data_IF_747586236702
#
_entry.id   IF_747586236702
#
_cell.length_a   1.000
_cell.length_b   1.000
_cell.length_c   1.000
_cell.angle_alpha   90.00
_cell.angle_beta   90.00
_cell.angle_gamma   90.00
#
_symmetry.space_group_name_H-M   'P 1'
#
loop_
_entity.id
_entity.type
_entity.pdbx_description
1 polymer ?
#
# COMPACT_ATOMS: atom_id res chain seq x y z
N UNK A 1 42.54 73.80 13.52
CA UNK A 1 41.31 73.35 12.48
C UNK A 1 40.66 74.46 12.15
N UNK A 2 40.39 74.96 11.33
CA UNK A 2 39.88 76.33 10.97
C UNK A 2 38.44 75.69 10.95
N UNK A 3 37.42 76.46 11.75
CA UNK A 3 35.53 76.20 11.80
C UNK A 3 35.06 76.19 11.07
N UNK A 4 35.19 76.35 9.54
CA UNK A 4 34.55 75.41 9.07
C UNK A 4 35.32 73.90 8.79
N UNK A 5 36.34 72.94 8.87
CA UNK A 5 36.34 72.03 9.18
C UNK A 5 35.81 71.14 9.70
N UNK A 6 35.96 71.90 11.27
CA UNK A 6 34.89 70.99 12.55
C UNK A 6 33.46 71.35 12.24
N UNK A 7 32.66 72.00 11.24
CA UNK A 7 31.42 72.09 10.68
C UNK A 7 31.32 71.21 10.24
N UNK A 8 32.11 70.91 8.91
CA UNK A 8 31.79 69.98 7.91
C UNK A 8 31.76 68.27 8.63
N UNK A 9 32.80 68.24 9.80
CA UNK A 9 32.86 66.99 11.09
C UNK A 9 31.59 66.74 11.21
N UNK A 10 31.42 67.69 12.02
CA UNK A 10 29.32 67.51 12.67
C UNK A 10 28.94 67.15 11.89
N UNK A 11 28.91 67.88 10.65
CA UNK A 11 27.68 67.34 9.33
C UNK A 11 27.54 65.80 9.08
N UNK A 12 28.77 65.77 8.35
CA UNK A 12 29.15 64.44 8.51
C UNK A 12 28.61 63.14 9.35
N UNK A 13 29.00 63.85 10.94
CA UNK A 13 28.83 62.60 12.36
C UNK A 13 27.04 62.97 12.01
N UNK A 14 26.71 63.80 12.03
CA UNK A 14 24.97 63.68 11.92
C UNK A 14 23.92 63.04 10.89
N UNK A 15 24.86 62.70 9.33
CA UNK A 15 24.54 62.22 8.44
C UNK A 15 24.84 60.88 8.48
N UNK A 16 25.97 60.49 9.75
CA UNK A 16 25.56 58.90 9.80
C UNK A 16 24.57 58.29 10.84
N UNK A 17 23.82 59.09 11.43
CA UNK A 17 22.90 58.49 12.81
C UNK A 17 21.48 58.23 11.64
N UNK A 18 21.11 58.39 10.57
CA UNK A 18 20.32 58.41 9.79
C UNK A 18 19.54 57.49 9.42
N UNK A 19 21.06 56.03 9.32
CA UNK A 19 20.78 54.54 8.37
C UNK A 19 20.03 53.66 9.74
N UNK A 20 20.24 54.26 11.18
CA UNK A 20 20.39 52.48 12.07
C UNK A 20 19.13 53.05 12.37
N UNK A 21 17.52 53.21 12.26
CA UNK A 21 16.38 53.10 12.49
C UNK A 21 15.28 51.81 11.75
N UNK A 22 15.68 50.96 11.34
CA UNK A 22 15.01 49.29 10.96
C UNK A 22 13.81 49.57 11.82
N UNK A 23 12.58 50.05 11.38
CA UNK A 23 11.64 49.65 11.42
C UNK A 23 10.88 48.07 12.28
N UNK A 24 10.77 47.91 13.50
CA UNK A 24 10.75 46.74 14.14
C UNK A 24 9.14 46.38 13.44
N UNK A 25 9.23 45.16 12.95
CA UNK A 25 8.01 44.05 12.42
C UNK A 25 7.32 43.47 13.36
N UNK A 26 6.33 44.71 13.76
CA UNK A 26 5.25 43.53 15.09
C UNK A 26 3.89 42.91 14.32
N UNK A 27 3.85 41.85 14.45
CA UNK A 27 2.44 41.20 13.76
C UNK A 27 1.65 40.50 15.42
N UNK A 28 0.39 40.30 15.52
CA UNK A 28 -0.56 39.73 16.22
C UNK A 28 -1.01 38.65 16.08
N UNK A 29 -1.50 37.66 17.30
CA UNK A 29 -2.21 36.67 16.89
C UNK A 29 -3.47 36.67 17.55
N UNK A 30 -4.54 35.86 17.06
CA UNK A 30 -5.57 34.85 17.99
C UNK A 30 -5.85 33.71 18.40
N UNK A 31 -5.11 33.02 18.96
CA UNK A 31 -4.43 31.44 19.46
C UNK A 31 -5.96 31.02 19.56
N UNK A 32 -7.06 31.48 20.17
CA UNK A 32 -8.07 30.81 20.59
C UNK A 32 -8.75 30.74 19.21
N UNK A 33 -8.75 32.10 18.49
CA UNK A 33 -9.44 31.73 17.47
C UNK A 33 -8.82 30.20 16.33
N UNK A 34 -7.59 30.52 16.38
CA UNK A 34 -6.28 29.85 15.13
C UNK A 34 -6.94 28.34 16.33
N UNK A 35 -7.06 27.78 17.15
CA UNK A 35 -7.30 26.37 17.74
C UNK A 35 -8.51 26.41 17.09
N UNK A 36 -9.70 27.30 17.69
CA UNK A 36 -10.93 26.80 17.38
C UNK A 36 -11.47 26.11 15.73
N UNK A 37 -10.24 27.04 15.10
CA UNK A 37 -10.72 26.46 14.18
C UNK A 37 -9.67 25.49 13.59
N UNK A 38 -8.95 24.78 13.98
CA UNK A 38 -8.44 23.09 13.74
C UNK A 38 -9.09 22.36 14.33
N UNK A 39 -9.52 21.54 13.44
CA UNK A 39 -10.24 20.13 13.37
C UNK A 39 -9.31 19.08 14.62
N UNK A 40 -8.51 19.67 14.51
CA UNK A 40 -7.99 18.10 15.80
C UNK A 40 -8.18 18.81 16.75
N UNK A 41 -8.08 20.08 17.14
CA UNK A 41 -8.51 20.70 18.47
C UNK A 41 -9.98 20.49 19.12
N UNK A 42 -10.98 20.45 17.79
CA UNK A 42 -12.25 20.28 18.20
C UNK A 42 -12.73 19.06 18.44
N UNK A 43 -11.66 18.00 17.84
CA UNK A 43 -12.29 16.34 18.21
C UNK A 43 -11.48 16.14 20.15
N UNK A 44 -10.12 17.16 20.36
CA UNK A 44 -9.87 17.10 21.23
C UNK A 44 -10.31 17.87 22.86
N UNK A 45 -11.14 18.89 22.04
CA UNK A 45 -11.98 19.41 23.01
C UNK A 45 -13.20 18.26 23.54
N UNK A 46 -13.92 17.99 22.25
CA UNK A 46 -15.26 17.24 22.74
C UNK A 46 -14.68 15.43 23.57
N UNK A 47 -13.54 15.31 23.15
CA UNK A 47 -12.83 14.12 24.07
C UNK A 47 -12.66 14.22 25.39
N UNK A 48 -11.90 15.53 25.98
CA UNK A 48 -11.59 15.81 26.96
C UNK A 48 -12.88 16.16 27.22
N UNK A 49 -14.38 16.89 27.07
CA UNK A 49 -15.71 17.38 27.93
C UNK A 49 -15.98 15.85 27.91
N UNK A 50 -16.20 14.77 27.24
CA UNK A 50 -16.93 13.65 27.33
C UNK A 50 -16.19 12.44 28.78
N UNK A 51 -14.71 13.11 29.13
CA UNK A 51 -14.37 12.42 30.26
C UNK A 51 -14.64 13.50 31.06
N UNK A 52 -14.61 14.56 31.08
CA UNK A 52 -15.18 15.43 32.19
C UNK A 52 -16.41 15.38 33.21
N UNK A 53 -17.51 15.17 31.44
CA UNK A 53 -18.64 14.54 31.79
C UNK A 53 -19.21 13.33 32.69
N UNK A 54 -18.05 12.25 32.58
CA UNK A 54 -17.89 10.73 33.39
C UNK A 54 -17.00 10.94 34.49
N UNK A 55 -16.58 12.14 34.59
CA UNK A 55 -15.91 12.71 36.03
C UNK A 55 -16.81 13.14 36.78
N UNK A 56 -17.82 14.46 36.36
CA UNK A 56 -18.54 14.64 36.86
C UNK A 56 -19.91 13.73 37.20
N UNK A 57 -20.61 13.05 36.38
CA UNK A 57 -21.42 12.22 37.03
C UNK A 57 -20.87 10.98 37.79
N UNK A 58 -19.76 10.53 38.08
CA UNK A 58 -19.20 9.92 39.66
C UNK A 58 -19.67 10.76 40.47
N UNK A 59 -19.01 11.96 40.46
CA UNK A 59 -19.06 12.81 41.78
C UNK A 59 -20.79 12.68 42.41
N UNK A 60 -21.54 12.90 41.18
CA UNK A 60 -22.88 13.46 41.60
C UNK A 60 -23.63 12.00 42.28
N UNK A 61 -23.04 10.37 41.86
CA UNK A 61 -23.54 9.24 42.41
C UNK A 61 -23.08 9.42 43.28
N UNK A 62 -21.53 9.58 43.75
CA UNK A 62 -21.41 9.55 45.45
C UNK A 62 -22.33 10.38 45.90
N UNK A 63 -22.56 11.90 45.72
CA UNK A 63 -23.02 12.89 46.18
C UNK A 63 -24.22 12.48 47.27
N UNK A 64 -24.95 11.68 45.78
CA UNK A 64 -26.61 10.93 45.83
C UNK A 64 -26.42 10.09 46.94
N UNK A 65 -25.10 8.66 47.30
CA UNK A 65 -24.81 8.21 48.44
C UNK A 65 -24.95 8.66 49.31
N UNK A 66 -24.31 9.62 49.70
CA UNK A 66 -24.23 10.37 50.81
C UNK A 66 -25.33 11.48 51.35
N UNK A 67 -25.88 12.10 50.56
CA UNK A 67 -27.62 12.10 50.30
C UNK A 67 -28.67 11.42 51.29
N UNK A 68 -28.24 10.27 50.60
CA UNK A 68 -29.03 9.05 51.23
C UNK A 68 -28.75 8.13 52.65
N UNK A 69 -27.54 8.29 52.49
CA UNK A 69 -26.97 7.99 53.83
C UNK A 69 -27.53 8.81 55.39
N UNK A 70 -27.46 10.06 54.73
CA UNK A 70 -27.51 11.28 55.71
C UNK A 70 -28.83 11.12 56.39
N UNK A 71 -30.15 10.86 55.30
CA UNK A 71 -31.48 10.76 55.22
C UNK A 71 -32.67 9.41 55.70
N UNK A 72 -31.20 8.36 55.47
CA UNK A 72 -31.37 7.18 56.15
C UNK A 72 -31.04 7.34 57.71
N UNK A 73 -29.75 8.02 58.38
CA UNK A 73 -29.38 8.47 59.49
C UNK A 73 -30.50 9.20 59.94
N UNK A 74 -31.21 9.94 59.28
CA UNK A 74 -31.68 10.76 60.17
C UNK A 74 -33.58 10.11 61.00
N UNK A 75 -34.22 9.53 59.58
CA UNK A 75 -35.01 8.50 59.96
C UNK A 75 -34.75 7.73 61.02
N UNK A 76 -33.49 7.01 60.93
CA UNK A 76 -33.59 5.73 62.13
C UNK A 76 -32.85 6.36 63.17
N UNK A 77 -32.49 7.59 63.34
CA UNK A 77 -31.93 7.92 64.38
C UNK A 77 -32.54 7.87 65.72
N UNK A 78 -33.93 7.74 65.52
CA UNK A 78 -34.81 7.81 66.92
C UNK A 78 -34.84 6.19 67.64
N UNK A 79 -34.44 5.24 66.66
CA UNK A 79 -34.05 3.85 66.96
C UNK A 79 -33.03 2.93 66.93
N UNK A 80 -32.20 4.25 67.18
CA UNK A 80 -30.31 3.40 67.20
C UNK A 80 -29.82 3.93 68.47
N UNK A 81 -28.90 3.46 68.80
CA UNK A 81 -27.76 3.34 70.23
C UNK A 81 -27.17 4.55 69.68
N UNK A 82 -26.45 5.30 70.95
CA UNK A 82 -25.33 6.40 70.40
C UNK A 82 -24.39 6.13 69.63
N UNK A 83 -24.14 4.42 70.34
CA UNK A 83 -22.58 3.91 69.62
C UNK A 83 -22.69 3.32 67.76
N UNK A 84 -23.89 2.89 67.56
CA UNK A 84 -24.15 3.04 66.02
C UNK A 84 -24.64 4.09 65.14
N UNK A 85 -24.89 5.03 66.23
CA UNK A 85 -24.99 6.91 65.54
C UNK A 85 -23.91 7.32 65.04
N UNK A 86 -22.97 7.10 66.23
CA UNK A 86 -21.35 7.18 66.07
C UNK A 86 -20.47 6.71 65.17
N UNK A 87 -20.96 4.95 64.45
CA UNK A 87 -20.26 4.59 63.88
C UNK A 87 -21.13 5.42 62.01
N UNK A 88 -22.19 5.14 62.13
CA UNK A 88 -23.02 5.93 60.72
C UNK A 88 -22.24 7.23 60.46
N UNK A 89 -22.04 7.86 61.30
CA UNK A 89 -21.51 9.39 61.52
C UNK A 89 -19.87 9.17 60.70
N UNK A 90 -19.20 8.25 61.24
CA UNK A 90 -17.95 8.16 60.81
C UNK A 90 -18.06 7.78 59.51
N UNK A 91 -18.92 6.51 58.63
CA UNK A 91 -19.03 6.47 57.78
C UNK A 91 -19.63 7.24 56.30
N UNK A 92 -20.28 8.44 56.82
CA UNK A 92 -21.09 9.43 56.50
C UNK A 92 -19.47 10.67 55.97
N UNK A 93 -18.90 10.62 57.42
CA UNK A 93 -17.85 11.13 56.59
C UNK A 93 -16.73 11.02 56.08
N UNK A 94 -16.32 9.45 56.24
CA UNK A 94 -15.21 9.10 55.13
C UNK A 94 -16.13 9.37 53.92
N UNK A 95 -16.96 8.80 53.59
CA UNK A 95 -17.41 9.01 52.23
C UNK A 95 -17.44 10.06 51.54
N UNK A 96 -17.85 11.17 52.15
CA UNK A 96 -17.65 13.01 51.99
C UNK A 96 -16.23 12.93 51.66
N UNK A 97 -15.54 12.57 52.96
CA UNK A 97 -13.76 12.69 52.34
C UNK A 97 -13.38 12.47 51.23
N UNK A 98 -13.92 10.76 51.16
CA UNK A 98 -13.56 10.19 49.45
C UNK A 98 -13.70 11.48 48.40
N UNK A 99 -15.19 11.72 48.58
CA UNK A 99 -15.76 12.53 47.42
C UNK A 99 -14.88 14.09 47.08
N UNK A 100 -14.66 14.63 48.04
CA UNK A 100 -13.84 15.97 48.15
C UNK A 100 -12.24 15.44 47.39
N UNK A 101 -11.66 14.07 47.98
CA UNK A 101 -10.06 13.97 47.54
C UNK A 101 -10.15 13.54 46.17
N UNK A 102 -11.79 12.54 45.37
CA UNK A 102 -12.00 12.22 44.16
C UNK A 102 -12.33 13.31 43.91
N UNK A 103 -12.83 15.09 43.96
CA UNK A 103 -13.08 16.02 43.16
C UNK A 103 -11.99 16.31 43.13
N UNK A 104 -10.76 16.71 44.29
CA UNK A 104 -9.48 17.72 44.03
C UNK A 104 -8.43 16.87 42.46
N UNK A 105 -8.83 15.40 42.94
CA UNK A 105 -7.81 14.76 42.18
C UNK A 105 -8.55 14.45 40.22
N UNK A 106 -9.66 14.65 39.95
CA UNK A 106 -10.33 15.13 38.84
C UNK A 106 -9.67 16.97 38.22
N UNK A 107 -10.27 17.57 39.38
CA UNK A 107 -10.34 19.02 39.32
C UNK A 107 -9.79 19.83 40.09
N UNK A 108 -8.26 19.32 40.96
CA UNK A 108 -7.65 20.06 41.48
C UNK A 108 -6.57 20.69 40.57
N UNK A 109 -5.85 21.79 41.04
CA UNK A 109 -4.94 22.18 39.92
C UNK A 109 -3.81 21.55 39.03
N UNK A 110 -3.60 20.29 39.67
CA UNK A 110 -2.70 19.40 38.83
C UNK A 110 -3.59 18.10 38.75
N UNK A 111 -5.13 18.11 38.66
CA UNK A 111 -5.74 16.81 38.84
C UNK A 111 -5.78 16.17 37.21
N UNK A 112 -6.29 15.54 37.04
CA UNK A 112 -6.56 14.48 35.80
C UNK A 112 -7.31 15.33 34.42
N UNK A 113 -8.08 16.85 35.07
CA UNK A 113 -8.09 17.74 34.04
C UNK A 113 -7.20 18.26 33.48
N UNK A 114 -6.45 18.85 34.30
CA UNK A 114 -5.81 19.49 33.20
C UNK A 114 -4.60 19.03 32.58
N UNK A 115 -4.23 17.77 34.01
CA UNK A 115 -3.26 16.84 33.01
C UNK A 115 -3.50 16.48 31.33
N UNK A 116 -5.07 15.57 31.35
CA UNK A 116 -5.70 15.62 29.98
C UNK A 116 -5.78 16.45 29.14
N UNK A 117 -6.38 17.85 29.52
CA UNK A 117 -6.09 19.15 28.72
C UNK A 117 -4.55 19.37 28.20
N UNK A 118 -3.85 19.13 28.89
CA UNK A 118 -2.44 19.48 28.42
C UNK A 118 -1.96 18.59 27.74
N UNK A 119 -2.16 17.20 27.62
CA UNK A 119 -1.59 15.69 26.71
C UNK A 119 -2.31 15.99 25.34
N UNK A 120 -4.14 16.49 25.58
CA UNK A 120 -4.87 16.43 24.29
C UNK A 120 -4.14 17.63 23.51
N UNK A 121 -4.37 19.21 23.94
CA UNK A 121 -3.94 20.43 23.23
C UNK A 121 -2.30 20.84 22.94
N UNK A 122 -1.57 20.59 24.20
CA UNK A 122 -0.37 20.65 23.93
C UNK A 122 0.53 20.26 22.28
N UNK A 123 0.25 19.20 22.13
CA UNK A 123 0.62 18.85 20.70
C UNK A 123 0.36 19.71 19.60
N UNK A 124 -0.89 20.24 19.85
CA UNK A 124 -1.57 21.03 18.90
C UNK A 124 -1.09 22.20 18.96
N UNK A 125 -0.63 22.80 19.92
CA UNK A 125 -0.62 24.55 20.38
C UNK A 125 1.32 24.08 19.75
N UNK A 126 2.15 23.20 20.26
CA UNK A 126 3.20 23.09 19.49
C UNK A 126 3.46 23.25 17.89
N UNK A 127 2.09 22.57 17.47
CA UNK A 127 2.37 23.10 16.07
C UNK A 127 1.81 24.10 15.68
N UNK A 128 1.11 24.91 16.11
CA UNK A 128 0.54 26.00 16.04
C UNK A 128 1.71 27.04 16.50
N UNK A 129 2.61 27.01 17.07
CA UNK A 129 3.78 27.84 17.58
C UNK A 129 4.84 27.38 16.58
N UNK A 130 5.21 26.04 16.25
CA UNK A 130 6.30 25.84 14.79
C UNK A 130 5.70 26.88 13.99
N UNK A 131 4.05 26.29 12.98
CA UNK A 131 3.98 27.78 12.19
C UNK A 131 4.57 28.82 12.36
N UNK A 132 3.80 29.92 13.54
CA UNK A 132 4.14 31.35 14.11
C UNK A 132 5.66 31.40 13.77
N UNK A 133 6.53 30.36 14.24
CA UNK A 133 8.09 30.26 13.93
C UNK A 133 8.46 30.58 12.66
N UNK A 134 7.85 29.82 11.48
CA UNK A 134 8.03 29.47 10.30
C UNK A 134 7.44 31.00 9.36
N UNK A 135 6.61 31.10 9.99
CA UNK A 135 5.89 32.64 9.43
C UNK A 135 7.14 33.95 10.22
N UNK A 136 7.33 33.82 11.20
CA UNK A 136 8.00 34.88 11.94
C UNK A 136 9.56 35.41 10.89
N UNK A 137 9.70 34.17 10.91
CA UNK A 137 11.56 34.07 9.77
C UNK A 137 11.25 34.21 7.98
N UNK A 138 9.90 33.24 7.97
CA UNK A 138 9.88 34.23 6.50
C UNK A 138 9.17 35.54 6.10
N UNK A 139 8.60 36.00 6.94
CA UNK A 139 8.48 37.47 6.57
C UNK A 139 9.06 38.47 7.57
N UNK A 140 10.07 37.92 8.33
CA UNK A 140 10.98 38.88 9.26
C UNK A 140 10.20 39.70 10.19
N UNK A 141 9.28 39.19 10.92
CA UNK A 141 8.49 39.50 12.20
C UNK A 141 9.66 39.70 12.85
N UNK A 142 9.95 41.07 13.40
CA UNK A 142 10.66 40.58 15.04
C UNK A 142 9.92 40.14 16.68
N UNK A 143 8.83 40.27 16.76
CA UNK A 143 8.08 39.85 17.48
C UNK A 143 6.08 39.42 16.68
N UNK A 144 6.15 38.37 17.57
CA UNK A 144 4.36 37.91 17.44
C UNK A 144 3.98 38.21 18.22
N UNK A 145 2.54 39.06 18.51
CA UNK A 145 2.25 38.71 19.85
C UNK A 145 0.62 38.11 20.29
N UNK A 146 0.32 37.70 21.37
CA UNK A 146 -0.97 36.85 21.37
C UNK A 146 -1.85 37.35 21.77
N UNK A 147 -3.12 38.05 21.66
CA UNK A 147 -4.29 38.84 21.77
C UNK A 147 -5.28 37.86 22.92
N UNK A 148 -5.14 36.48 22.86
CA UNK A 148 -5.56 35.48 23.83
C UNK A 148 -4.46 35.78 25.39
N UNK A 149 -3.80 36.24 25.38
CA UNK A 149 -2.59 36.12 26.90
C UNK A 149 -2.98 37.08 27.41
N UNK A 150 -2.94 37.32 28.81
CA UNK A 150 -2.75 38.15 29.52
C UNK A 150 -2.25 39.93 29.25
N UNK A 151 -1.72 40.14 28.08
CA UNK A 151 -1.51 41.35 27.64
C UNK A 151 -2.43 41.97 26.93
N UNK A 152 -2.96 42.85 27.53
CA UNK A 152 -3.79 43.90 27.34
C UNK A 152 -3.70 44.70 25.83
N UNK A 153 -4.10 44.24 25.24
CA UNK A 153 -4.12 45.28 23.39
C UNK A 153 -5.20 45.73 23.35
N UNK A 154 -5.34 47.33 23.53
CA UNK A 154 -6.34 48.53 23.81
C UNK A 154 -6.86 49.10 22.54
N UNK A 155 -6.31 48.57 21.22
CA UNK A 155 -6.34 48.43 19.70
C UNK A 155 -5.11 47.93 19.16
N UNK A 156 -5.42 47.38 18.35
CA UNK A 156 -4.79 46.74 16.98
C UNK A 156 -5.35 47.45 15.40
N UNK A 157 -4.39 47.58 14.64
CA UNK A 157 -5.15 47.52 13.19
C UNK A 157 -4.84 46.10 12.64
N UNK A 158 -5.81 45.64 12.12
CA UNK A 158 -5.89 44.16 11.61
C UNK A 158 -4.90 43.87 10.20
N UNK A 159 -4.22 44.55 9.98
CA UNK A 159 -3.19 44.33 8.54
C UNK A 159 -2.00 43.96 9.82
N UNK A 160 -1.89 43.88 11.12
CA UNK A 160 -0.90 43.41 11.91
C UNK A 160 -1.28 41.83 11.96
N UNK A 161 -2.84 42.02 12.16
CA UNK A 161 -3.23 39.98 12.24
C UNK A 161 -2.77 39.06 11.47
N UNK A 162 -1.59 38.45 11.86
CA UNK A 162 -1.07 37.65 10.65
C UNK A 162 -1.71 35.48 11.65
N UNK A 163 -2.86 35.96 12.20
CA UNK A 163 -4.24 34.55 12.74
C UNK A 163 -4.95 33.81 11.31
N UNK A 164 -5.07 34.47 10.41
CA UNK A 164 -5.22 33.66 9.24
C UNK A 164 -3.98 33.43 8.64
N UNK A 165 -3.27 34.03 8.26
CA UNK A 165 -1.92 33.02 7.70
C UNK A 165 -1.43 32.05 8.42
N UNK A 166 -1.32 31.81 9.92
CA UNK A 166 -0.82 31.30 10.92
C UNK A 166 -1.85 29.64 10.41
N UNK A 167 -3.09 29.74 10.27
CA UNK A 167 -4.00 29.07 9.98
C UNK A 167 -3.75 28.57 8.58
N UNK A 168 -3.85 28.88 8.17
CA UNK A 168 -3.87 28.76 6.31
C UNK A 168 -2.39 27.56 6.43
N UNK A 169 -1.62 28.19 7.02
CA UNK A 169 0.09 27.53 7.05
C UNK A 169 0.14 26.27 7.62
N UNK A 170 -1.04 26.06 8.52
CA UNK A 170 -1.25 24.99 9.58
C UNK A 170 -2.34 23.58 8.32
N UNK A 171 -2.79 24.29 8.20
CA UNK A 171 -3.84 23.94 6.77
C UNK A 171 -3.60 23.56 5.86
N UNK A 172 -2.30 24.14 5.20
CA UNK A 172 -1.48 23.35 4.05
C UNK A 172 -0.40 22.44 4.36
N UNK A 173 -0.33 22.71 5.48
CA UNK A 173 0.33 21.52 6.62
C UNK A 173 0.06 20.15 6.61
N UNK A 174 -1.15 19.88 6.59
CA UNK A 174 -2.08 19.04 6.76
C UNK A 174 -2.45 18.44 5.53
N UNK A 175 -2.84 19.52 4.41
CA UNK A 175 -2.74 18.76 3.17
C UNK A 175 -1.37 18.00 2.55
N UNK A 176 -0.41 18.66 2.83
CA UNK A 176 0.88 18.00 2.73
C UNK A 176 1.25 16.87 3.15
N UNK A 177 1.04 16.50 4.70
CA UNK A 177 1.17 15.38 5.12
C UNK A 177 -0.23 14.56 4.32
N UNK A 178 -1.47 14.51 4.05
CA UNK A 178 -2.14 13.76 3.40
C UNK A 178 -2.06 12.87 2.23
N UNK A 179 -1.18 13.95 1.78
CA UNK A 179 -0.23 13.90 -0.07
C UNK A 179 0.83 13.00 -0.12
N UNK A 180 1.98 13.50 1.03
CA UNK A 180 3.14 12.51 1.26
C UNK A 180 2.68 11.08 2.12
N UNK A 181 2.02 10.85 2.89
CA UNK A 181 1.34 9.95 2.87
C UNK A 181 0.82 9.02 2.22
N UNK A 182 -0.31 9.29 1.19
CA UNK A 182 -0.77 8.81 -0.09
C UNK A 182 0.38 8.51 -1.37
N UNK A 183 1.53 9.40 -1.32
CA UNK A 183 2.53 8.75 -1.64
C UNK A 183 3.01 8.15 -1.16
N UNK A 184 3.31 7.75 0.01
CA UNK A 184 3.69 6.47 0.51
C UNK A 184 3.39 5.54 0.04
N UNK A 185 2.02 5.19 0.80
CA UNK A 185 0.93 4.26 0.30
C UNK A 185 0.99 3.91 -0.99
N UNK A 186 0.84 4.52 -1.95
CA UNK A 186 1.47 4.41 -3.75
C UNK A 186 2.57 3.58 -3.60
N UNK A 187 3.78 4.51 -3.09
CA UNK A 187 5.00 3.47 -3.33
C UNK A 187 4.84 1.96 -3.08
N UNK A 188 4.42 2.18 -1.43
CA UNK A 188 4.71 0.76 -0.90
C UNK A 188 3.90 -0.11 -2.08
N UNK A 189 2.41 0.32 -2.43
CA UNK A 189 1.47 -0.51 -3.46
C UNK A 189 2.22 -1.18 -4.68
N UNK A 190 2.89 0.26 -5.15
CA UNK A 190 4.00 -0.50 -6.50
C UNK A 190 5.26 -1.38 -6.00
N UNK A 191 5.91 -0.87 -5.18
CA UNK A 191 7.07 -2.34 -4.62
C UNK A 191 6.57 -3.64 -4.13
N UNK A 192 5.04 -3.78 -3.73
CA UNK A 192 4.85 -4.96 -3.29
C UNK A 192 3.81 -5.70 -4.86
N UNK A 193 3.42 -4.94 -5.59
CA UNK A 193 2.99 -5.50 -7.29
C UNK A 193 4.50 -6.05 -8.00
N UNK A 194 5.40 -4.81 -7.67
CA UNK A 194 6.60 -5.37 -8.32
C UNK A 194 7.15 -6.45 -7.38
N UNK A 195 6.93 -6.93 -6.32
CA UNK A 195 7.84 -8.25 -5.98
C UNK A 195 7.12 -9.28 -6.43
N UNK A 196 5.79 -9.36 -6.04
CA UNK A 196 4.63 -10.04 -6.95
C UNK A 196 4.68 -10.40 -8.38
N UNK A 197 5.11 -9.70 -8.98
CA UNK A 197 5.17 -9.67 -10.71
C UNK A 197 7.02 -10.51 -10.94
N UNK A 198 7.87 -9.72 -9.82
CA UNK A 198 9.02 -10.78 -9.83
C UNK A 198 9.02 -12.17 -9.76
N UNK A 199 8.22 -12.43 -8.49
CA UNK A 199 7.98 -14.06 -8.14
C UNK A 199 7.24 -14.86 -9.35
N UNK A 200 6.08 -13.96 -10.13
CA UNK A 200 5.40 -14.66 -10.68
C UNK A 200 6.48 -14.88 -12.38
N UNK A 201 7.55 -14.29 -12.45
CA UNK A 201 8.65 -13.97 -13.61
C UNK A 201 9.61 -15.51 -13.32
N UNK A 202 9.90 -15.50 -11.75
CA UNK A 202 10.68 -16.58 -11.46
C UNK A 202 10.12 -17.99 -11.37
N UNK A 203 9.05 -17.82 -11.16
CA UNK A 203 7.85 -19.15 -11.08
C UNK A 203 7.74 -19.57 -12.57
N UNK A 204 7.76 -18.74 -13.52
CA UNK A 204 7.62 -18.87 -15.07
C UNK A 204 8.78 -19.27 -15.41
N UNK A 205 10.11 -18.94 -15.20
CA UNK A 205 11.52 -19.31 -15.66
C UNK A 205 12.16 -20.58 -15.20
N UNK A 206 11.50 -21.14 -13.66
CA UNK A 206 11.94 -22.04 -13.35
C UNK A 206 11.00 -23.28 -13.82
N UNK A 207 9.77 -23.18 -14.36
CA UNK A 207 8.87 -23.98 -15.04
C UNK A 207 9.28 -24.11 -16.31
N UNK A 208 10.27 -23.28 -17.46
CA UNK A 208 10.78 -23.36 -18.58
C UNK A 208 11.88 -24.00 -18.37
N UNK A 209 12.77 -23.91 -17.43
CA UNK A 209 13.79 -24.80 -17.19
C UNK A 209 13.61 -26.00 -16.85
N UNK A 210 12.48 -26.13 -15.69
CA UNK A 210 12.51 -27.92 -15.66
C UNK A 210 11.24 -29.09 -17.15
N UNK A 211 10.68 -27.84 -18.07
CA UNK A 211 9.80 -27.82 -19.27
C UNK A 211 11.90 -28.38 -20.08
N UNK A 212 12.19 -27.69 -19.76
CA UNK A 212 13.66 -28.09 -21.27
C UNK A 212 14.24 -28.92 -20.75
N UNK A 213 14.79 -29.22 -19.37
CA UNK A 213 15.43 -30.26 -18.78
C UNK A 213 14.21 -31.41 -18.95
N UNK A 214 13.18 -31.57 -18.86
CA UNK A 214 12.36 -32.59 -19.61
C UNK A 214 12.41 -33.19 -21.16
N UNK A 215 12.86 -32.29 -21.67
CA UNK A 215 12.13 -32.60 -23.25
C UNK A 215 13.90 -32.84 -23.57
N UNK A 216 14.98 -32.34 -22.94
CA UNK A 216 16.22 -32.56 -22.89
C UNK A 216 16.36 -34.26 -22.46
N UNK A 217 15.96 -34.74 -21.61
CA UNK A 217 15.82 -36.26 -20.98
C UNK A 217 15.00 -37.55 -21.42
N UNK A 218 13.76 -36.52 -22.59
CA UNK A 218 13.39 -37.20 -23.74
C UNK A 218 13.71 -37.49 -24.96
N UNK A 219 14.40 -36.27 -25.43
CA UNK A 219 15.21 -36.81 -26.76
C UNK A 219 16.46 -37.31 -26.17
N UNK A 220 17.05 -37.45 -25.86
CA UNK A 220 18.36 -38.53 -25.25
C UNK A 220 18.02 -40.00 -24.79
N UNK A 221 16.60 -40.09 -24.08
CA UNK A 221 16.09 -41.02 -24.05
C UNK A 221 15.67 -42.08 -25.34
N UNK A 222 14.82 -41.26 -26.65
CA UNK A 222 14.71 -41.79 -27.43
C UNK A 222 15.77 -41.83 -28.32
N UNK A 223 16.98 -41.36 -28.08
CA UNK A 223 18.34 -41.63 -29.16
C UNK A 223 18.88 -42.82 -28.80
N UNK A 224 18.80 -43.08 -27.38
CA UNK A 224 19.23 -44.61 -26.44
C UNK A 224 18.00 -45.12 -27.55
N UNK A 225 17.17 -45.38 -27.48
CA UNK A 225 16.20 -46.57 -28.01
C UNK A 225 16.38 -46.11 -29.54
N UNK A 226 16.71 -45.78 -30.61
CA UNK A 226 17.22 -45.85 -31.98
C UNK A 226 18.45 -46.18 -32.12
N UNK A 227 19.34 -45.99 -30.96
CA UNK A 227 20.73 -46.78 -31.16
C UNK A 227 20.50 -47.89 -31.17
N UNK A 228 19.35 -48.95 -29.91
CA UNK A 228 19.25 -49.53 -29.84
C UNK A 228 18.42 -50.33 -30.91
N UNK A 229 17.68 -50.21 -31.29
CA UNK A 229 16.82 -50.15 -32.51
C UNK A 229 17.90 -50.33 -33.78
N UNK A 230 18.90 -49.28 -33.92
CA UNK A 230 19.95 -49.62 -34.76
C UNK A 230 20.87 -51.03 -34.71
N UNK A 231 21.14 -50.96 -33.58
CA UNK A 231 22.13 -52.63 -33.17
C UNK A 231 20.89 -54.28 -33.09
N UNK A 232 19.80 -53.64 -32.89
CA UNK A 232 19.32 -54.90 -33.04
C UNK A 232 18.71 -54.87 -35.00
N UNK A 233 17.84 -54.08 -35.64
CA UNK A 233 18.69 -54.36 -36.98
C UNK A 233 19.82 -54.68 -37.54
N UNK A 234 20.87 -54.40 -37.48
CA UNK A 234 22.00 -54.54 -37.96
C UNK A 234 22.27 -55.93 -37.49
N UNK A 235 22.52 -56.33 -36.39
CA UNK A 235 22.17 -58.14 -35.70
C UNK A 235 21.42 -58.86 -36.72
N UNK A 236 20.13 -58.07 -36.91
CA UNK A 236 18.99 -58.65 -37.28
C UNK A 236 19.65 -59.03 -38.90
N UNK A 237 20.76 -58.19 -39.51
CA UNK A 237 21.02 -58.40 -40.88
C UNK A 237 22.05 -59.03 -41.10
N UNK A 238 23.30 -59.38 -40.02
CA UNK A 238 24.30 -60.16 -39.86
C UNK A 238 24.00 -61.59 -39.43
N UNK A 239 22.73 -61.95 -38.87
CA UNK A 239 22.09 -63.08 -38.88
C UNK A 239 21.36 -63.60 -40.25
N UNK A 240 20.43 -62.80 -40.72
CA UNK A 240 20.47 -62.60 -42.29
C UNK A 240 21.30 -63.03 -44.00
N UNK A 241 22.63 -62.51 -42.98
CA UNK A 241 23.78 -62.42 -44.36
C UNK A 241 24.70 -63.78 -43.82
N UNK A 242 24.57 -64.34 -42.70
CA UNK A 242 24.86 -65.82 -42.11
C UNK A 242 24.06 -66.68 -43.21
N UNK A 243 23.24 -66.51 -42.96
CA UNK A 243 21.84 -67.64 -43.20
C UNK A 243 22.51 -67.61 -44.69
N UNK A 244 22.24 -66.32 -45.34
CA UNK A 244 22.44 -66.26 -47.16
C UNK A 244 23.77 -67.14 -47.42
N UNK A 245 24.81 -66.88 -46.71
CA UNK A 245 26.20 -67.39 -46.74
C UNK A 245 25.97 -68.88 -46.42
N UNK A 246 25.59 -69.28 -46.07
CA UNK A 246 25.16 -70.69 -45.20
C UNK A 246 24.66 -71.39 -46.19
N UNK A 247 23.55 -70.86 -46.99
CA UNK A 247 23.01 -71.26 -48.02
C UNK A 247 23.84 -70.75 -49.39
N UNK A 248 24.44 -70.28 -49.47
CA UNK A 248 25.12 -70.05 -50.70
C UNK A 248 26.40 -70.99 -50.48
N UNK A 249 27.25 -71.32 -49.29
CA UNK A 249 28.21 -72.93 -49.51
C UNK A 249 27.94 -74.05 -49.56
N UNK A 250 26.49 -73.97 -49.42
CA UNK A 250 25.45 -75.38 -49.52
C UNK A 250 25.01 -74.99 -51.22
N UNK A 251 24.88 -74.11 -51.55
CA UNK A 251 25.20 -74.18 -53.37
C UNK A 251 26.25 -74.26 -54.16
N UNK A 252 27.26 -73.68 -53.86
CA UNK A 252 28.85 -74.02 -53.68
C UNK A 252 29.68 -74.86 -53.71
N UNK A 253 29.12 -76.12 -52.85
CA UNK A 253 29.38 -77.48 -52.98
C UNK A 253 28.68 -78.46 -53.53
N UNK A 254 27.70 -77.86 -54.14
CA UNK A 254 26.71 -78.31 -55.15
C UNK A 254 27.48 -78.48 -56.86
N UNK A 255 27.83 -76.77 -57.38
CA UNK A 255 28.51 -76.08 -58.44
C UNK A 255 30.07 -76.78 -58.56
N UNK A 256 30.89 -76.83 -57.69
CA UNK A 256 32.16 -77.22 -57.87
C UNK A 256 32.54 -78.66 -58.15
N UNK A 257 31.60 -79.43 -58.54
CA UNK A 257 31.45 -80.77 -58.91
C UNK A 257 31.20 -80.66 -60.23
N UNK A 258 30.47 -79.43 -60.78
CA UNK A 258 29.52 -79.16 -62.40
C UNK A 258 30.90 -78.68 -63.00
N UNK A 259 31.75 -78.85 -63.91
CA UNK A 259 31.85 -78.45 -65.18
C UNK A 259 33.09 -77.13 -65.51
N UNK A 260 34.02 -77.81 -66.16
CA UNK A 260 34.86 -77.30 -66.60
C UNK A 260 34.30 -76.65 -68.57
N UNK A 261 34.91 -75.57 -68.82
CA UNK A 261 34.69 -75.27 -70.27
C UNK A 261 33.29 -74.19 -70.35
N UNK A 262 34.03 -72.83 -70.14
CA UNK A 262 34.19 -71.61 -71.27
C UNK A 262 32.96 -71.88 -72.41
N UNK A 263 32.43 -70.27 -73.04
CA UNK A 263 33.28 -69.30 -72.51
C UNK A 263 32.53 -68.00 -72.56
N UNK A 264 32.83 -66.98 -71.62
CA UNK A 264 32.83 -65.53 -71.93
C UNK A 264 31.97 -64.56 -72.98
N UNK A 265 31.20 -63.33 -72.62
CA UNK A 265 30.95 -62.26 -71.57
C UNK A 265 29.91 -61.33 -72.84
N UNK A 266 29.42 -60.88 -71.85
CA UNK A 266 28.62 -59.31 -71.99
C UNK A 266 28.41 -58.32 -72.49
N UNK A 267 27.64 -57.23 -72.88
CA UNK A 267 27.04 -56.45 -72.11
C UNK A 267 26.03 -55.56 -72.87
N UNK A 268 24.60 -55.19 -73.13
CA UNK A 268 24.16 -54.03 -72.31
C UNK A 268 22.53 -54.13 -73.56
N UNK A 269 21.13 -53.41 -73.21
CA UNK A 269 21.33 -52.53 -72.41
C UNK A 269 19.38 -52.31 -71.83
N UNK A 270 19.36 -51.74 -71.24
CA UNK A 270 17.74 -50.94 -70.83
C UNK A 270 16.28 -52.05 -70.02
N UNK A 271 15.95 -52.10 -69.23
CA UNK A 271 15.35 -50.64 -68.26
C UNK A 271 13.51 -50.90 -68.81
N UNK A 272 13.21 -50.40 -67.86
CA UNK A 272 11.70 -50.23 -67.67
C UNK A 272 10.47 -50.83 -67.53
N UNK A 273 9.83 -50.26 -66.35
CA UNK A 273 8.47 -50.72 -66.05
C UNK A 273 7.59 -52.11 -65.59
N UNK A 274 7.39 -52.25 -64.14
CA UNK A 274 6.44 -51.62 -63.63
C UNK A 274 6.66 -51.97 -61.97
N UNK A 275 6.32 -51.52 -61.20
CA UNK A 275 5.78 -50.17 -60.30
C UNK A 275 4.33 -50.52 -59.99
N UNK A 276 4.09 -49.92 -59.00
CA UNK A 276 2.78 -50.13 -58.36
C UNK A 276 2.88 -50.69 -56.79
N UNK A 277 2.50 -50.15 -55.53
CA UNK A 277 2.18 -50.45 -53.84
C UNK A 277 2.67 -50.16 -53.29
N UNK A 278 4.36 -48.86 -53.18
CA UNK A 278 4.51 -48.28 -51.77
C UNK A 278 3.86 -46.20 -51.88
N UNK A 279 3.76 -45.61 -53.02
CA UNK A 279 3.61 -44.61 -52.85
C UNK A 279 2.35 -44.23 -52.82
N UNK A 280 1.30 -45.01 -53.57
CA UNK A 280 -0.51 -44.80 -52.71
C UNK A 280 -0.43 -44.57 -51.17
N UNK A 281 0.02 -45.53 -50.64
CA UNK A 281 -0.06 -45.37 -48.69
C UNK A 281 0.23 -44.31 -48.13
N UNK A 282 1.82 -43.55 -49.00
CA UNK A 282 2.64 -42.29 -48.48
C UNK A 282 1.80 -41.52 -48.89
N UNK A 283 1.25 -40.57 -49.93
CA UNK A 283 0.63 -39.93 -50.18
C UNK A 283 -0.34 -39.57 -49.45
N UNK A 284 -1.46 -40.43 -49.34
CA UNK A 284 -2.86 -40.89 -48.75
C UNK A 284 -2.33 -40.33 -47.12
N UNK A 285 -1.27 -40.98 -46.18
CA UNK A 285 -0.89 -40.56 -45.36
C UNK A 285 -0.44 -39.22 -45.13
N UNK A 286 0.16 -38.56 -45.88
CA UNK A 286 1.13 -37.14 -46.17
C UNK A 286 -0.44 -35.90 -46.02
N UNK A 287 -1.65 -36.51 -46.97
CA UNK A 287 -2.74 -35.79 -47.31
C UNK A 287 -3.23 -36.13 -45.57
N UNK A 288 -4.16 -37.14 -44.94
CA UNK A 288 -4.12 -36.80 -43.72
C UNK A 288 -3.17 -36.43 -42.80
N UNK A 289 -2.25 -36.22 -42.52
CA UNK A 289 -1.90 -35.60 -41.98
C UNK A 289 -1.72 -33.48 -42.28
N UNK A 290 -1.93 -33.43 -43.16
CA UNK A 290 -1.98 -31.77 -43.96
C UNK A 290 -3.74 -31.72 -43.41
N UNK A 291 -4.41 -32.48 -42.94
CA UNK A 291 -5.78 -31.99 -43.23
C UNK A 291 -6.14 -31.75 -41.51
N UNK A 292 -5.39 -33.22 -40.60
CA UNK A 292 -5.13 -32.75 -39.43
C UNK A 292 -5.08 -31.66 -38.85
N UNK A 293 -3.84 -30.92 -39.50
CA UNK A 293 -3.03 -29.97 -39.32
C UNK A 293 -4.00 -28.60 -39.97
N UNK A 294 -4.70 -28.71 -40.65
CA UNK A 294 -5.49 -27.56 -41.02
C UNK A 294 -6.48 -27.30 -39.67
N UNK A 295 -6.75 -28.60 -39.32
CA UNK A 295 -8.09 -28.58 -39.12
C UNK A 295 -7.72 -28.32 -37.42
N UNK A 296 -6.50 -28.86 -36.88
CA UNK A 296 -5.94 -28.53 -35.88
C UNK A 296 -5.83 -26.83 -35.34
N UNK A 297 -5.40 -26.04 -36.60
CA UNK A 297 -5.04 -24.28 -36.67
C UNK A 297 -6.60 -24.46 -37.02
N UNK A 298 -7.61 -24.25 -37.49
CA UNK A 298 -8.78 -23.89 -37.63
C UNK A 298 -9.42 -23.91 -36.49
N UNK A 299 -9.14 -24.94 -35.34
CA UNK A 299 -10.09 -25.42 -33.86
C UNK A 299 -9.05 -24.68 -33.06
N UNK A 300 -7.85 -23.67 -33.21
CA UNK A 300 -6.83 -23.09 -32.23
C UNK A 300 -7.72 -22.02 -32.88
N UNK A 301 -7.99 -21.33 -34.72
CA UNK A 301 -8.28 -20.46 -34.30
C UNK A 301 -9.86 -19.64 -33.83
N UNK A 302 -11.01 -20.60 -34.01
CA UNK A 302 -12.08 -20.62 -33.38
C UNK A 302 -11.67 -20.47 -32.05
N UNK A 303 -10.94 -21.00 -31.17
CA UNK A 303 -10.68 -20.89 -30.20
C UNK A 303 -10.14 -19.43 -29.34
N UNK A 304 -9.50 -19.01 -30.10
CA UNK A 304 -8.87 -17.79 -29.85
C UNK A 304 -9.92 -16.59 -30.08
N UNK A 305 -10.96 -16.43 -31.15
CA UNK A 305 -12.10 -15.45 -31.41
C UNK A 305 -13.60 -15.82 -30.29
N UNK A 306 -13.59 -16.85 -30.01
CA UNK A 306 -14.25 -17.50 -28.88
C UNK A 306 -13.55 -16.54 -27.49
N UNK A 307 -12.47 -16.78 -27.24
CA UNK A 307 -11.47 -15.76 -26.20
C UNK A 307 -11.66 -14.40 -26.43
N UNK A 308 -11.58 -13.95 -27.42
CA UNK A 308 -11.53 -12.35 -27.47
C UNK A 308 -12.97 -12.19 -27.45
N UNK A 309 -13.65 -12.78 -27.91
CA UNK A 309 -15.45 -12.41 -27.63
C UNK A 309 -15.59 -12.13 -25.91
N UNK A 310 -15.03 -13.10 -25.46
CA UNK A 310 -14.90 -13.32 -23.89
C UNK A 310 -14.46 -12.57 -23.68
N UNK A 311 -13.43 -11.66 -23.72
CA UNK A 311 -12.64 -10.97 -22.99
C UNK A 311 -13.55 -9.06 -23.37
N UNK A 312 -13.87 -9.32 -24.87
CA UNK A 312 -14.69 -7.89 -24.88
C UNK A 312 -16.21 -7.60 -23.72
N UNK A 313 -16.69 -9.04 -23.91
CA UNK A 313 -17.67 -8.79 -23.26
C UNK A 313 -17.47 -8.76 -21.61
N UNK A 314 -16.01 -8.97 -21.21
CA UNK A 314 -15.28 -9.20 -19.41
C UNK A 314 -15.39 -6.86 -19.71
N UNK A 315 -14.81 -6.62 -20.64
CA UNK A 315 -14.58 -5.49 -20.35
C UNK A 315 -16.15 -4.66 -20.73
N UNK A 316 -16.76 -4.62 -21.35
CA UNK A 316 -17.92 -4.54 -21.53
C UNK A 316 -19.08 -3.96 -20.24
N UNK A 317 -18.92 -5.34 -19.25
CA UNK A 317 -19.47 -5.42 -18.09
C UNK A 317 -18.90 -4.61 -17.01
N UNK A 318 -17.64 -4.72 -17.24
CA UNK A 318 -17.13 -3.48 -16.29
C UNK A 318 -16.55 -2.22 -16.60
N UNK A 319 -17.16 -2.10 -17.68
CA UNK A 319 -17.40 -0.76 -18.41
C UNK A 319 -19.03 -0.30 -17.87
N UNK A 320 -19.83 -1.29 -17.59
CA UNK A 320 -21.19 -0.60 -16.89
C UNK A 320 -21.06 -1.03 -15.27
N UNK A 321 -20.33 -1.75 -14.78
CA UNK A 321 -20.36 -1.57 -13.22
C UNK A 321 -19.79 -0.22 -13.06
N UNK A 322 -18.42 0.61 -13.54
CA UNK A 322 -17.96 1.18 -13.29
C UNK A 322 -19.00 2.70 -13.48
N UNK A 323 -19.92 2.83 -14.37
CA UNK A 323 -20.81 3.81 -14.31
C UNK A 323 -21.97 3.74 -13.29
N UNK A 324 -22.33 2.40 -13.27
CA UNK A 324 -23.22 2.21 -12.16
C UNK A 324 -22.49 2.65 -10.41
N UNK A 325 -21.34 2.08 -10.24
CA UNK A 325 -20.44 3.04 -9.56
C UNK A 325 -20.65 4.39 -9.04
N UNK A 326 -20.32 5.38 -10.29
CA UNK A 326 -19.88 6.49 -10.27
C UNK A 326 -21.55 7.24 -10.31
N UNK A 327 -22.49 6.65 -10.70
CA UNK A 327 -24.24 7.16 -10.22
C UNK A 327 -24.19 7.33 -8.77
N UNK A 328 -24.69 5.68 -8.23
CA UNK A 328 -24.47 5.76 -6.46
C UNK A 328 -23.61 6.61 -6.06
N UNK A 329 -22.15 7.10 -6.38
CA UNK A 329 -21.47 8.08 -5.76
C UNK A 329 -22.09 9.45 -6.17
N UNK A 330 -22.37 9.26 -6.98
CA UNK A 330 -23.13 10.96 -7.01
C UNK A 330 -24.31 10.98 -6.38
N UNK A 331 -25.26 10.09 -6.59
CA UNK A 331 -26.43 10.25 -5.26
C UNK A 331 -26.40 10.17 -3.98
N UNK A 332 -25.14 9.36 -3.37
CA UNK A 332 -24.46 9.83 -2.25
C UNK A 332 -23.98 10.73 -1.84
N UNK A 333 -23.69 11.47 -2.70
CA UNK A 333 -23.29 13.34 -2.31
C UNK A 333 -24.19 14.41 -2.53
N UNK A 334 -25.32 13.64 -3.45
CA UNK A 334 -26.63 14.41 -3.77
C UNK A 334 -27.08 14.44 -1.99
N UNK A 335 -27.38 13.20 -2.17
CA UNK A 335 -27.99 12.77 -0.50
C UNK A 335 -27.40 13.52 1.22
N UNK A 336 -25.74 14.04 0.64
CA UNK A 336 -25.27 14.28 1.87
C UNK A 336 -25.16 15.75 1.98
N UNK A 337 -25.35 16.57 1.21
CA UNK A 337 -25.71 17.95 0.48
C UNK A 337 -27.20 18.28 0.75
N UNK A 338 -28.45 17.52 0.67
CA UNK A 338 -29.26 18.04 1.77
C UNK A 338 -29.53 17.60 2.82
#
# INVERSE_FOLDING_TARGET
MTTRKVLFIVALLIGFTSVAQKPQRIGYIDMEYILQNIPEYQEADARLKNKIAGWQQKLDDIKREIEVMKTDLANEKPLLTDALIKEREEDIQIREEDHRKLQAAYFGPTGDQYLLRKQLVKPIQDQVYNAIQDIAVNKNYDMILDKSSDLIMLYTNDRFDVSDLVLSSIVKGYKKKEVEEKKTERQEQIEAKAKALQEKVDDKEKKRQELEARVKAQQEERAKLREEQKKAAEEKRQQRLKEIEDRKKSLTKKVEETKASTDSTTIKVNDSIVKVSKDSIQDAKRQAMLDKIKAQQEAKAKLREEQKKAAEEKRKQRLEEIEKRKKMQQEQKENNNN
#
